data_IF_780266445974
#
_entry.id   IF_780266445974
#
_cell.length_a   1.000
_cell.length_b   1.000
_cell.length_c   1.000
_cell.angle_alpha   90.00
_cell.angle_beta   90.00
_cell.angle_gamma   90.00
#
_symmetry.space_group_name_H-M   'P 1'
#
loop_
_entity.id
_entity.type
_entity.pdbx_description
1 polymer ?
#
# COMPACT_ATOMS: atom_id res chain seq x y z
N UNK A 1 -3.87 5.66 16.13
CA UNK A 1 -4.31 4.63 17.29
C UNK A 1 -4.32 3.32 16.33
N UNK A 2 -3.07 2.05 16.44
CA UNK A 2 -3.76 0.68 15.83
C UNK A 2 -4.38 0.13 16.12
N UNK A 3 -5.49 -0.61 15.77
CA UNK A 3 -7.10 -0.90 16.53
C UNK A 3 -6.35 -2.27 17.05
N UNK A 4 -5.70 -2.39 18.01
CA UNK A 4 -5.07 -3.89 18.21
C UNK A 4 -4.67 -5.07 17.37
N UNK A 5 -4.57 -4.03 15.53
CA UNK A 5 -3.73 -5.23 14.87
C UNK A 5 -2.36 -5.19 15.21
N UNK A 6 -1.68 -5.96 15.31
CA UNK A 6 -0.32 -6.13 15.28
C UNK A 6 0.78 -6.41 14.58
N UNK A 7 0.05 -7.45 13.58
CA UNK A 7 0.40 -7.95 12.50
C UNK A 7 -0.78 -8.58 11.00
N UNK A 8 -0.17 -8.93 10.06
CA UNK A 8 -0.51 -9.52 9.14
C UNK A 8 0.04 -10.53 8.55
N UNK A 9 -0.55 -10.96 7.18
CA UNK A 9 0.03 -12.17 6.39
C UNK A 9 0.10 -11.30 4.69
N UNK A 10 0.90 -11.38 4.16
CA UNK A 10 0.63 -11.53 2.79
C UNK A 10 0.37 -12.74 1.85
N UNK A 11 0.09 -12.73 0.82
CA UNK A 11 -0.34 -13.96 -0.55
C UNK A 11 0.98 -14.24 -0.22
N UNK A 12 2.45 -13.78 -0.61
CA UNK A 12 3.71 -14.56 -0.54
C UNK A 12 4.04 -15.61 0.69
N UNK A 13 3.13 -15.56 1.64
CA UNK A 13 3.63 -15.58 2.80
C UNK A 13 4.07 -14.92 4.25
N UNK A 14 4.56 -13.78 3.48
CA UNK A 14 5.39 -12.87 4.78
C UNK A 14 4.65 -12.22 5.62
N UNK A 15 5.42 -11.92 7.18
CA UNK A 15 4.65 -11.65 7.81
C UNK A 15 4.85 -9.96 7.83
N UNK A 16 3.88 -8.93 7.95
CA UNK A 16 3.89 -7.67 8.06
C UNK A 16 3.75 -7.10 9.48
N UNK A 17 4.59 -6.25 9.66
CA UNK A 17 4.23 -5.55 10.94
C UNK A 17 3.49 -3.62 10.77
N UNK A 18 2.52 -3.75 11.86
CA UNK A 18 2.40 -1.86 11.87
C UNK A 18 2.80 -1.56 12.83
N UNK A 19 3.32 -0.52 12.35
CA UNK A 19 4.32 0.44 13.39
C UNK A 19 3.70 1.93 13.22
N UNK A 20 3.91 2.51 14.38
CA UNK A 20 3.97 4.08 14.14
C UNK A 20 4.13 4.59 13.10
N UNK A 21 3.46 5.28 12.51
CA UNK A 21 3.53 5.83 11.32
C UNK A 21 4.84 7.10 11.81
N UNK A 22 5.19 8.58 10.50
CA UNK A 22 5.60 9.89 10.33
C UNK A 22 4.87 10.40 10.17
N UNK A 23 5.28 11.81 9.93
CA UNK A 23 4.79 12.92 9.59
C UNK A 23 4.20 13.14 8.12
N UNK A 24 2.31 12.81 8.08
CA UNK A 24 1.85 12.51 6.93
C UNK A 24 1.81 10.96 6.47
N UNK A 25 2.27 10.37 7.30
CA UNK A 25 1.66 8.76 7.41
C UNK A 25 0.74 8.51 8.92
N UNK A 26 0.04 8.11 9.21
CA UNK A 26 -0.50 7.62 10.33
C UNK A 26 0.22 5.88 11.13
N UNK A 27 0.69 5.39 10.38
CA UNK A 27 0.90 3.96 10.01
C UNK A 27 2.05 3.91 9.05
N UNK A 28 3.55 3.14 9.62
CA UNK A 28 3.97 2.33 8.76
C UNK A 28 4.09 0.55 8.59
N UNK A 29 3.84 0.46 7.31
CA UNK A 29 3.34 -1.22 7.64
C UNK A 29 4.88 -1.61 6.46
N UNK A 30 5.45 -2.75 7.70
CA UNK A 30 7.15 -2.97 7.25
C UNK A 30 6.53 -4.61 6.92
N UNK A 31 7.95 -5.03 6.47
CA UNK A 31 7.67 -6.80 6.55
C UNK A 31 8.23 -6.78 8.05
N UNK A 32 8.11 -7.81 8.37
CA UNK A 32 8.24 -7.95 9.98
C UNK A 32 9.70 -9.37 9.52
N UNK A 33 9.10 -10.35 8.67
CA UNK A 33 9.50 -11.71 8.39
C UNK A 33 9.13 -11.88 6.97
N UNK A 34 10.27 -12.48 6.46
CA UNK A 34 10.46 -13.13 5.38
C UNK A 34 10.29 -14.20 5.26
N UNK A 35 8.90 -15.01 4.62
CA UNK A 35 8.62 -16.29 4.55
C UNK A 35 9.75 -17.02 3.58
N UNK A 36 9.99 -18.40 3.82
CA UNK A 36 10.87 -19.15 3.08
C UNK A 36 10.66 -19.42 1.25
N UNK A 37 9.30 -19.27 1.02
CA UNK A 37 8.26 -19.55 -0.19
C UNK A 37 8.53 -18.34 -0.31
N UNK A 38 8.57 -17.19 -0.15
CA UNK A 38 8.56 -15.55 -0.65
C UNK A 38 9.35 -15.51 -1.81
N UNK A 39 9.00 -15.51 -3.09
CA UNK A 39 9.86 -15.41 -4.44
C UNK A 39 10.59 -14.06 -4.38
N UNK A 40 9.71 -13.29 -3.87
CA UNK A 40 9.87 -11.52 -3.98
C UNK A 40 11.03 -10.93 -3.86
N UNK A 41 12.52 -10.91 -4.60
CA UNK A 41 13.83 -10.28 -3.98
C UNK A 41 13.44 -9.60 -3.35
N UNK A 42 12.56 -8.47 -3.41
CA UNK A 42 12.36 -6.42 -2.66
C UNK A 42 12.35 -7.26 -1.20
N UNK A 43 11.11 -8.58 -1.03
CA UNK A 43 10.97 -8.32 0.41
C UNK A 43 11.83 -8.72 1.27
N UNK A 44 12.28 -7.80 2.46
CA UNK A 44 13.40 -8.37 3.35
C UNK A 44 13.05 -7.59 4.34
N UNK A 45 13.71 -7.90 5.40
CA UNK A 45 12.83 -7.54 6.93
C UNK A 45 13.32 -6.32 6.61
N UNK A 46 12.11 -5.79 7.68
CA UNK A 46 12.26 -3.79 7.95
C UNK A 46 11.86 -3.21 6.94
N UNK A 47 11.83 -3.51 6.09
CA UNK A 47 11.40 -2.92 4.45
C UNK A 47 9.84 -2.28 4.73
N UNK A 48 9.58 -1.07 4.29
CA UNK A 48 8.41 -0.51 4.13
C UNK A 48 8.05 -0.78 3.17
N UNK A 49 6.60 -1.02 3.27
CA UNK A 49 5.76 -1.46 2.35
C UNK A 49 4.50 -0.60 1.52
N UNK A 50 4.08 -0.17 2.79
CA UNK A 50 3.03 1.31 2.63
C UNK A 50 3.45 2.93 3.15
N UNK A 51 3.43 3.72 2.26
CA UNK A 51 3.63 5.16 2.44
C UNK A 51 2.13 5.25 2.25
N UNK A 52 1.30 6.25 2.89
CA UNK A 52 0.26 6.56 3.34
C UNK A 52 0.58 7.61 2.29
N UNK A 53 1.53 8.79 1.93
CA UNK A 53 1.60 9.75 1.35
C UNK A 53 1.72 9.46 -0.30
N UNK A 54 2.17 8.52 -0.74
CA UNK A 54 2.21 7.85 -1.50
C UNK A 54 0.64 7.50 -2.08
N UNK A 55 0.26 6.48 -1.35
CA UNK A 55 -1.03 6.28 -1.77
C UNK A 55 -2.44 7.10 -2.12
N UNK A 56 -1.76 8.47 -1.88
CA UNK A 56 -2.45 9.63 -1.95
C UNK A 56 -2.43 10.09 -3.27
N UNK A 57 -1.80 10.08 -3.77
CA UNK A 57 -0.87 10.90 -4.89
C UNK A 57 -1.85 10.46 -5.94
N UNK A 58 -2.48 11.53 -6.74
CA UNK A 58 -2.73 11.02 -8.36
C UNK A 58 -2.58 10.05 -8.72
N UNK A 59 -3.40 8.87 -9.74
CA UNK A 59 -2.72 8.24 -10.37
C UNK A 59 -1.96 8.63 -11.81
N UNK A 60 -0.55 8.09 -11.92
CA UNK A 60 0.12 7.98 -13.08
C UNK A 60 -0.06 6.95 -14.35
N UNK A 61 -1.69 6.33 -14.09
CA UNK A 61 -1.90 5.42 -15.25
C UNK A 61 -2.95 6.67 -15.76
N UNK A 62 -2.95 6.16 -17.31
CA UNK A 62 -4.05 6.60 -18.18
C UNK A 62 -4.96 6.00 -17.28
N UNK A 63 -6.15 6.50 -17.13
CA UNK A 63 -7.72 5.87 -16.99
C UNK A 63 -8.42 5.95 -18.08
N UNK A 64 -9.17 5.02 -18.32
CA UNK A 64 -10.32 4.76 -19.02
C UNK A 64 -10.55 6.59 -19.50
N UNK A 65 -11.03 6.78 -20.44
CA UNK A 65 -11.53 8.22 -21.50
C UNK A 65 -12.47 8.93 -20.59
N UNK A 66 -12.05 10.18 -20.01
CA UNK A 66 -13.36 10.47 -19.49
C UNK A 66 -14.37 10.64 -20.36
N UNK A 67 -15.39 10.17 -20.09
CA UNK A 67 -16.98 10.26 -20.63
C UNK A 67 -17.15 11.59 -20.89
N UNK A 68 -17.13 12.52 -22.38
CA UNK A 68 -17.79 13.48 -22.83
C UNK A 68 -18.66 13.73 -22.60
N UNK A 69 -19.48 14.86 -21.55
CA UNK A 69 -20.32 15.20 -21.86
C UNK A 69 -21.44 15.31 -23.22
N UNK A 70 -22.64 14.19 -23.14
CA UNK A 70 -23.41 14.90 -24.44
C UNK A 70 -24.01 15.67 -24.36
N UNK A 71 -23.69 16.76 -25.05
CA UNK A 71 -24.38 18.24 -25.37
C UNK A 71 -25.77 17.63 -26.19
N UNK A 72 -26.74 18.34 -25.84
CA UNK A 72 -28.06 17.61 -26.30
C UNK A 72 -28.11 18.96 -27.19
N UNK A 73 -28.38 18.68 -28.20
CA UNK A 73 -28.92 19.56 -29.18
C UNK A 73 -30.32 20.14 -28.88
N UNK A 74 -30.38 21.55 -28.39
CA UNK A 74 -31.32 22.23 -28.61
C UNK A 74 -32.26 22.87 -30.17
#
# INVERSE_FOLDING_TARGET
MLKGFTHARLACGCRIAFREGVEGSPVTVVVDEKSPGCTLSLHVRDLPLFDYREALRPSTRLGPPEEEEFEEES
#
